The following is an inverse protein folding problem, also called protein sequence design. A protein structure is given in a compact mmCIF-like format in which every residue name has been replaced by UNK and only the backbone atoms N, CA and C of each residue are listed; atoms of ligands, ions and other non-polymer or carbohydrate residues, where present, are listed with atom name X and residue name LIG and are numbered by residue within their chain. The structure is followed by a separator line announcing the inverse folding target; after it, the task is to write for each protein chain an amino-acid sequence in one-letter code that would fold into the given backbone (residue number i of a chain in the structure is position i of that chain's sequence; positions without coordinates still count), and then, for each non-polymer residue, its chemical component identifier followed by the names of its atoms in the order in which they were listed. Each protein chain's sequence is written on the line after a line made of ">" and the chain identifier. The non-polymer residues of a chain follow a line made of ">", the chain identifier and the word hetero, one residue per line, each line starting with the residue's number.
data_IF_268625370215
#
_entry.id   IF_268625370215
#
_cell.length_a   1.000
_cell.length_b   1.000
_cell.length_c   1.000
_cell.angle_alpha   90.00
_cell.angle_beta   90.00
_cell.angle_gamma   90.00
#
_symmetry.space_group_name_H-M   'P 1'
#
loop_
_entity.id
_entity.type
_entity.pdbx_description
1 polymer ?
#
# COMPACT_ATOMS: atom_id res chain seq x y z
N UNK A 1 -21.19 -7.61 9.25
CA UNK A 1 -22.14 -6.95 7.77
C UNK A 1 -20.80 -6.50 6.59
N UNK A 2 -20.71 -7.21 6.00
CA UNK A 2 -19.88 -6.12 4.14
C UNK A 2 -20.40 -5.22 3.88
N UNK A 3 -19.39 -4.14 4.20
CA UNK A 3 -19.88 -2.84 3.61
C UNK A 3 -19.93 -2.40 2.32
N UNK A 4 -20.99 -3.19 1.74
CA UNK A 4 -20.43 -2.55 0.43
C UNK A 4 -20.08 -2.18 -0.73
N UNK A 5 -20.17 -0.49 -0.03
CA UNK A 5 -19.25 0.19 -0.90
C UNK A 5 -17.44 0.87 -0.39
N UNK A 6 -17.36 -0.35 0.23
CA UNK A 6 -16.19 0.05 0.82
C UNK A 6 -14.91 -1.06 0.15
N UNK A 7 -14.06 -0.72 -0.14
CA UNK A 7 -13.46 -2.18 -0.90
C UNK A 7 -11.90 -1.58 0.49
N UNK A 8 -10.73 -2.59 0.39
CA UNK A 8 -9.42 -2.33 0.26
C UNK A 8 -8.38 -2.79 -1.00
N UNK A 9 -7.79 -1.99 -0.94
CA UNK A 9 -6.30 -2.06 -2.01
C UNK A 9 -5.37 -2.77 -1.32
N UNK A 10 -4.28 -4.00 -1.44
CA UNK A 10 -3.18 -4.46 -0.83
C UNK A 10 -2.04 -4.34 -2.59
N UNK A 11 -1.44 -3.35 -2.39
CA UNK A 11 0.11 -3.73 -3.14
C UNK A 11 1.09 -4.56 -2.79
N UNK A 12 2.20 -5.00 -3.82
CA UNK A 12 2.94 -6.22 -3.64
C UNK A 12 3.72 -5.90 -2.66
N UNK A 13 3.85 -4.85 -1.54
CA UNK A 13 4.57 -4.89 -0.94
C UNK A 13 4.65 -4.89 0.34
N UNK A 14 3.00 -5.17 0.46
CA UNK A 14 1.93 -4.81 1.82
C UNK A 14 1.48 -6.02 2.03
N UNK A 15 2.13 -6.81 2.03
CA UNK A 15 1.98 -8.34 2.58
C UNK A 15 1.95 -8.77 3.80
N UNK A 16 1.34 -7.99 4.82
CA UNK A 16 1.25 -8.22 6.02
C UNK A 16 0.43 -8.94 6.85
N UNK A 17 1.05 -9.99 7.66
CA UNK A 17 -0.30 -11.23 8.41
C UNK A 17 -0.20 -10.59 9.52
N UNK A 18 -0.74 -9.54 9.97
CA UNK A 18 -1.17 -8.59 10.99
C UNK A 18 -1.65 -7.04 10.39
N UNK A 19 -3.05 -7.29 9.95
CA UNK A 19 -3.44 -5.88 9.04
C UNK A 19 -4.71 -5.36 9.31
N UNK A 20 -4.55 -3.94 9.70
CA UNK A 20 -6.08 -3.19 9.57
C UNK A 20 -7.10 -3.91 8.30
N UNK A 21 -6.56 -4.07 6.98
CA UNK A 21 -7.33 -4.42 5.77
C UNK A 21 -7.64 -5.57 5.76
N UNK A 22 -7.33 -6.60 6.79
CA UNK A 22 -8.00 -8.15 6.99
C UNK A 22 -9.05 -7.73 8.19
N UNK A 23 -8.53 -7.19 9.11
CA UNK A 23 -9.74 -6.82 10.27
C UNK A 23 -11.24 -5.51 9.94
N UNK A 24 -11.02 -5.45 8.95
CA UNK A 24 -12.05 -4.66 8.34
C UNK A 24 -13.09 -5.70 7.67
N UNK A 25 -12.55 -6.60 6.79
CA UNK A 25 -13.43 -7.50 6.48
C UNK A 25 -14.01 -7.16 5.03
N UNK A 26 -13.37 -5.78 5.06
CA UNK A 26 -13.95 -5.37 3.43
C UNK A 26 -13.35 -6.22 2.09
N UNK A 27 -13.98 -6.22 0.87
CA UNK A 27 -14.02 -6.83 -0.28
C UNK A 27 -11.88 -6.44 -0.14
N UNK A 28 -11.29 -7.29 -0.91
CA UNK A 28 -9.90 -6.88 -1.09
C UNK A 28 -9.58 -7.16 -2.68
N UNK A 29 -8.67 -6.18 -3.12
CA UNK A 29 -8.10 -6.54 -4.45
C UNK A 29 -6.78 -6.60 -3.96
N UNK A 30 -5.84 -7.49 -4.46
CA UNK A 30 -4.65 -7.99 -4.46
C UNK A 30 -3.92 -7.43 -5.78
N UNK A 31 -3.74 -6.89 -6.21
CA UNK A 31 -3.06 -6.22 -7.33
C UNK A 31 -1.71 -6.07 -8.04
N UNK A 32 -1.16 -6.75 -8.66
CA UNK A 32 0.09 -7.26 -9.16
C UNK A 32 -0.01 -5.95 -10.04
N UNK A 33 0.53 -4.22 -9.04
CA UNK A 33 0.71 -3.40 -9.63
C UNK A 33 1.71 -2.92 -10.21
N UNK A 34 1.51 -2.69 -11.96
CA UNK A 34 2.39 -2.34 -12.87
C UNK A 34 3.37 -1.75 -12.60
N UNK A 35 3.70 -0.43 -11.71
CA UNK A 35 5.22 -0.12 -11.50
C UNK A 35 5.93 -1.29 -10.95
N UNK A 36 5.59 -2.41 -9.84
CA UNK A 36 6.04 -3.44 -9.57
C UNK A 36 6.62 -4.90 -10.51
N UNK A 37 5.66 -4.76 -11.39
CA UNK A 37 5.84 -5.96 -12.28
C UNK A 37 6.67 -5.60 -14.04
N UNK A 38 5.74 -4.38 -14.34
CA UNK A 38 6.47 -4.10 -15.70
C UNK A 38 6.94 -2.87 -16.57
N UNK A 39 6.92 -2.00 -15.56
CA UNK A 39 7.51 -0.42 -15.75
C UNK A 39 8.82 -0.69 -16.15
N UNK A 40 9.98 -1.22 -15.05
CA UNK A 40 10.93 -1.67 -15.55
C UNK A 40 11.35 -3.00 -16.77
N UNK A 41 11.95 -3.33 -16.92
CA UNK A 41 12.94 -4.95 -17.13
C UNK A 41 13.31 -5.21 -16.03
N UNK A 42 12.73 -5.85 -14.93
CA UNK A 42 12.79 -6.26 -14.07
C UNK A 42 13.38 -8.16 -13.63
N UNK A 43 14.27 -8.88 -12.99
CA UNK A 43 14.78 -9.65 -12.83
C UNK A 43 13.62 -10.74 -12.51
N UNK A 44 13.88 -11.99 -13.33
CA UNK A 44 12.86 -12.58 -13.93
C UNK A 44 12.66 -13.45 -12.28
N UNK A 45 13.75 -13.40 -11.71
CA UNK A 45 13.67 -13.90 -9.96
C UNK A 45 13.02 -12.98 -9.03
N UNK A 46 12.92 -11.88 -9.81
CA UNK A 46 12.45 -10.50 -8.42
C UNK A 46 10.65 -10.95 -8.66
N UNK A 47 10.37 -10.78 -10.53
CA UNK A 47 8.99 -10.88 -10.35
C UNK A 47 8.60 -12.37 -10.21
N UNK A 48 8.90 -13.55 -10.31
CA UNK A 48 8.70 -14.75 -9.70
C UNK A 48 8.41 -14.94 -8.21
N UNK A 49 9.43 -13.85 -7.52
CA UNK A 49 9.08 -14.09 -6.21
C UNK A 49 8.00 -13.60 -5.22
N UNK A 50 7.70 -12.16 -6.23
CA UNK A 50 6.98 -11.28 -5.85
C UNK A 50 5.40 -12.20 -5.96
N UNK A 51 5.03 -12.56 -7.54
CA UNK A 51 4.21 -13.45 -7.74
C UNK A 51 3.73 -14.30 -7.09
N UNK A 52 4.87 -14.83 -6.07
CA UNK A 52 4.04 -16.34 -5.77
C UNK A 52 3.82 -16.00 -4.12
N UNK A 53 4.42 -14.82 -3.44
CA UNK A 53 4.55 -14.08 -2.42
C UNK A 53 3.19 -13.55 -2.44
N UNK A 54 2.74 -13.05 -3.17
CA UNK A 54 1.39 -12.84 -3.36
C UNK A 54 0.24 -13.60 -3.62
N UNK A 55 0.37 -14.77 -4.65
CA UNK A 55 -0.55 -15.97 -4.65
C UNK A 55 -0.56 -16.50 -2.95
N UNK A 56 0.49 -16.53 -2.29
CA UNK A 56 0.38 -17.44 -1.27
C UNK A 56 -0.07 -16.55 0.03
N UNK A 57 -0.43 -14.91 -0.10
CA UNK A 57 -0.75 -14.08 0.70
C UNK A 57 -2.42 -14.39 0.37
N UNK A 58 -2.90 -13.65 -1.15
CA UNK A 58 -4.24 -14.73 -1.08
C UNK A 58 -4.79 -15.59 -0.80
N UNK A 59 -4.49 -17.13 -0.83
CA UNK A 59 -4.63 -17.95 -0.20
C UNK A 59 -4.76 -17.74 1.27
N UNK A 60 -3.70 -17.22 2.25
CA UNK A 60 -4.03 -16.89 3.28
C UNK A 60 -5.15 -15.80 3.83
N UNK A 61 -5.41 -14.68 2.84
CA UNK A 61 -6.60 -14.04 3.12
C UNK A 61 -7.90 -14.70 3.26
N UNK A 62 -8.00 -15.20 2.03
CA UNK A 62 -8.99 -16.38 1.58
C UNK A 62 -9.39 -17.58 2.71
N UNK A 63 -8.38 -17.88 3.35
CA UNK A 63 -8.43 -18.68 4.49
C UNK A 63 -8.83 -17.75 5.82
N UNK A 64 -8.63 -16.73 5.92
CA UNK A 64 -9.69 -15.70 7.05
C UNK A 64 -11.00 -15.53 6.74
N UNK A 65 -11.40 -16.08 5.38
CA UNK A 65 -12.85 -15.97 5.21
C UNK A 65 -12.97 -14.56 4.17
N UNK A 66 -11.70 -14.04 3.58
CA UNK A 66 -12.15 -12.33 3.44
C UNK A 66 -11.90 -12.88 1.76
N UNK A 67 -13.09 -12.22 0.87
CA UNK A 67 -13.58 -11.80 -0.58
C UNK A 67 -12.39 -11.29 -0.97
N UNK A 68 -11.64 -12.20 -1.92
CA UNK A 68 -10.28 -11.51 -2.67
C UNK A 68 -10.36 -11.53 -3.96
N UNK A 69 -10.31 -10.44 -4.46
CA UNK A 69 -10.12 -10.69 -6.09
C UNK A 69 -8.51 -10.08 -6.34
N UNK A 70 -7.71 -11.00 -6.95
CA UNK A 70 -6.65 -11.44 -7.50
C UNK A 70 -6.26 -10.00 -8.99
N UNK A 71 -5.81 -9.16 -9.15
CA UNK A 71 -5.31 -9.13 -10.62
C UNK A 71 -3.99 -9.02 -10.98
N UNK A 72 -3.85 -9.35 -12.38
CA UNK A 72 -2.61 -9.92 -12.41
C UNK A 72 -2.02 -9.06 -13.14
N UNK A 73 -0.28 -9.08 -13.36
CA UNK A 73 0.29 -7.80 -14.17
C UNK A 73 0.33 -7.82 -15.77
N UNK A 74 -0.60 -8.51 -16.25
CA UNK A 74 -0.66 -8.66 -17.69
C UNK A 74 -2.21 -7.94 -18.01
N UNK A 75 -2.90 -7.90 -16.76
CA UNK A 75 -4.38 -7.02 -16.82
C UNK A 75 -4.35 -5.70 -17.17
N UNK A 76 -4.84 -4.60 -17.74
CA UNK A 76 -4.88 -3.58 -17.93
C UNK A 76 -5.06 -2.57 -16.21
N UNK A 77 -6.13 -3.77 -15.72
CA UNK A 77 -6.42 -2.77 -14.43
C UNK A 77 -5.53 -2.95 -13.41
N UNK A 78 -4.19 -3.77 -13.83
CA UNK A 78 -3.08 -3.52 -12.93
C UNK A 78 -2.29 -2.37 -13.03
N UNK A 79 -2.55 -1.50 -13.53
CA UNK A 79 -2.71 -0.33 -13.62
C UNK A 79 -3.43 0.89 -12.37
N UNK A 80 -2.94 1.20 -11.36
CA UNK A 80 -3.99 1.76 -10.21
C UNK A 80 -5.06 2.66 -10.82
N UNK A 81 -4.43 3.59 -11.89
CA UNK A 81 -4.98 4.88 -12.66
C UNK A 81 -6.63 3.79 -13.29
N UNK A 82 -6.14 2.84 -13.97
CA UNK A 82 -7.10 2.18 -15.03
C UNK A 82 -8.25 1.52 -14.01
N UNK A 83 -7.39 0.58 -12.78
CA UNK A 83 -7.93 -0.04 -11.67
C UNK A 83 -9.30 1.14 -11.52
N UNK A 84 -9.18 2.17 -10.95
CA UNK A 84 -9.83 3.21 -10.03
C UNK A 84 -10.91 3.81 -10.80
N UNK A 85 -10.37 3.83 -12.20
CA UNK A 85 -11.72 4.35 -13.47
C UNK A 85 -13.14 3.58 -13.40
N UNK A 86 -12.46 1.95 -13.68
CA UNK A 86 -13.08 1.18 -14.19
C UNK A 86 -14.17 0.12 -12.54
N UNK A 87 -13.53 0.33 -11.11
CA UNK A 87 -13.89 -0.09 -10.66
C UNK A 87 -15.45 0.45 -10.27
N UNK A 88 -16.24 -0.29 -9.56
CA UNK A 88 -17.81 0.05 -9.56
C UNK A 88 -18.23 1.19 -8.93
N UNK A 89 -19.06 2.41 -9.28
CA UNK A 89 -19.31 3.41 -9.09
C UNK A 89 -19.97 3.53 -7.73
N UNK A 90 -20.27 1.99 -7.49
CA UNK A 90 -21.43 2.41 -5.97
C UNK A 90 -20.30 2.21 -4.91
N UNK A 91 -18.59 2.42 -5.34
CA UNK A 91 -17.41 2.18 -4.15
C UNK A 91 -17.43 3.42 -3.78
N UNK A 92 -17.69 3.91 -2.17
CA UNK A 92 -17.02 5.32 -1.63
C UNK A 92 -15.69 4.97 -1.45
N UNK A 93 -15.54 3.96 -0.39
CA UNK A 93 -14.21 4.46 0.50
C UNK A 93 -13.57 2.52 0.17
N UNK A 94 -12.14 3.69 -0.26
CA UNK A 94 -10.97 2.81 -0.53
C UNK A 94 -9.73 2.91 0.42
N UNK A 95 -9.48 1.58 1.44
CA UNK A 95 -8.89 1.58 2.37
C UNK A 95 -7.50 0.68 2.07
N UNK A 96 -6.28 1.55 2.33
CA UNK A 96 -5.35 1.05 1.82
C UNK A 96 -4.36 1.83 3.13
N UNK A 97 -2.55 0.84 2.41
CA UNK A 97 -1.77 1.32 3.40
C UNK A 97 -0.97 2.75 2.84
N UNK A 98 -0.67 3.65 3.24
CA UNK A 98 0.40 4.24 2.97
C UNK A 98 1.25 3.72 1.87
N UNK A 99 1.26 4.57 1.06
CA UNK A 99 1.95 3.58 -0.54
C UNK A 99 3.16 3.54 -0.66
N UNK A 100 3.96 4.26 -0.20
CA UNK A 100 5.41 4.59 -0.02
C UNK A 100 6.15 4.38 -0.89
N UNK A 101 5.84 4.86 -2.40
CA UNK A 101 5.78 5.12 -3.83
C UNK A 101 4.95 6.52 -4.06
N UNK A 102 6.09 7.30 -4.64
CA UNK A 102 5.37 8.85 -4.89
C UNK A 102 4.55 8.54 -5.69
N UNK A 103 4.98 7.98 -6.94
CA UNK A 103 4.11 7.48 -7.97
C UNK A 103 3.05 6.93 -8.03
N UNK A 104 2.63 5.98 -6.65
CA UNK A 104 1.86 5.59 -6.60
C UNK A 104 0.41 6.70 -6.42
N UNK A 105 0.96 7.28 -4.66
CA UNK A 105 0.64 8.16 -4.04
C UNK A 105 -0.34 9.22 -5.34
N UNK A 106 0.57 9.90 -6.30
CA UNK A 106 0.25 10.67 -6.90
C UNK A 106 -1.05 10.32 -8.26
N UNK A 107 -0.90 9.30 -8.41
CA UNK A 107 -1.36 8.46 -9.32
C UNK A 107 -2.60 8.00 -8.23
N UNK A 108 -3.39 7.69 -7.01
CA UNK A 108 -4.05 7.24 -6.12
C UNK A 108 -4.55 8.30 -5.80
N UNK A 109 -3.98 9.59 -5.71
CA UNK A 109 -4.65 10.44 -4.93
C UNK A 109 -4.70 11.92 -5.37
N UNK A 110 -5.12 11.72 -6.45
CA UNK A 110 -5.15 12.76 -7.84
C UNK A 110 -6.53 13.39 -7.67
N UNK A 111 -6.66 14.54 -7.77
CA UNK A 111 -7.75 15.67 -7.48
C UNK A 111 -8.84 14.66 -8.98
N UNK A 112 -8.99 13.78 -9.61
CA UNK A 112 -10.01 13.33 -10.69
C UNK A 112 -10.26 11.97 -9.86
N UNK A 113 -9.86 11.48 -8.96
CA UNK A 113 -10.91 10.53 -8.07
C UNK A 113 -11.35 11.08 -6.70
N UNK A 114 -12.71 10.43 -6.71
CA UNK A 114 -13.73 10.67 -6.26
C UNK A 114 -14.47 9.89 -5.32
N UNK A 115 -12.81 9.35 -4.61
CA UNK A 115 -12.87 8.05 -3.72
C UNK A 115 -12.51 8.78 -2.18
N UNK A 116 -13.00 8.38 -1.22
CA UNK A 116 -12.63 8.61 0.34
C UNK A 116 -11.45 7.46 0.47
N UNK A 117 -10.10 8.04 0.56
CA UNK A 117 -9.33 7.10 0.91
C UNK A 117 -8.94 7.09 2.61
N UNK A 118 -9.26 5.88 3.10
CA UNK A 118 -8.89 5.61 4.28
C UNK A 118 -6.99 5.02 4.23
N UNK A 119 -6.37 6.09 4.60
CA UNK A 119 -5.15 5.57 5.07
C UNK A 119 -4.69 5.38 5.78
N UNK A 120 -4.13 3.64 6.07
CA UNK A 120 -3.67 3.23 7.19
C UNK A 120 -1.64 3.20 7.38
N UNK A 121 -1.36 4.18 8.55
CA UNK A 121 0.16 3.53 8.80
C UNK A 121 0.99 2.25 8.00
N UNK A 122 2.12 2.86 7.32
CA UNK A 122 2.24 1.30 6.75
C UNK A 122 3.48 0.78 7.58
N UNK A 123 3.46 -0.25 7.78
CA UNK A 123 4.24 -1.29 8.38
C UNK A 123 5.20 -1.39 8.83
N UNK A 124 6.01 -1.42 7.25
CA UNK A 124 7.18 -1.13 6.94
C UNK A 124 7.99 -0.30 7.41
N UNK A 125 7.59 0.81 8.39
CA UNK A 125 8.45 1.76 8.66
C UNK A 125 7.78 1.83 10.39
N UNK A 126 9.28 2.01 10.67
CA UNK A 126 8.48 2.52 12.60
C UNK A 126 8.09 3.34 12.80
N UNK A 127 8.36 4.64 11.72
CA UNK A 127 7.99 5.93 11.79
C UNK A 127 6.80 6.38 10.64
N UNK A 128 5.83 7.17 11.80
CA UNK A 128 4.81 7.10 10.46
C UNK A 128 5.32 8.60 9.78
N UNK A 129 4.75 9.45 9.01
CA UNK A 129 5.23 10.32 8.14
C UNK A 129 5.10 11.55 9.24
N UNK A 130 3.99 12.08 10.04
CA UNK A 130 4.20 12.75 11.28
C UNK A 130 5.06 12.83 12.11
N UNK A 131 5.77 11.98 12.05
CA UNK A 131 6.74 12.22 13.10
C UNK A 131 7.99 12.66 12.66
N UNK A 132 8.23 12.42 11.01
CA UNK A 132 9.59 12.49 10.08
C UNK A 132 9.41 14.63 9.78
N UNK A 133 7.59 15.21 10.29
CA UNK A 133 7.77 16.34 10.07
C UNK A 133 8.80 17.40 10.61
N UNK A 134 9.11 16.53 11.85
CA UNK A 134 9.60 18.17 13.02
C UNK A 134 11.48 17.47 12.62
N UNK A 135 12.26 16.45 12.31
CA UNK A 135 13.14 16.81 12.14
C UNK A 135 13.31 17.23 10.71
N UNK A 136 12.64 16.72 9.39
CA UNK A 136 12.63 17.36 7.80
C UNK A 136 12.21 18.31 7.67
N UNK A 137 11.92 19.49 8.84
CA UNK A 137 11.50 20.80 8.76
C UNK A 137 11.99 21.31 7.28
N UNK A 138 10.93 22.10 6.69
CA UNK A 138 11.45 22.50 5.14
C UNK A 138 12.36 24.21 5.34
N UNK A 139 12.40 24.67 6.43
CA UNK A 139 13.93 25.79 6.84
C UNK A 139 14.99 25.06 7.35
N UNK A 140 15.05 24.04 7.31
CA UNK A 140 16.16 23.09 7.71
C UNK A 140 17.47 22.88 6.16
N UNK A 141 18.44 23.47 6.67
CA UNK A 141 19.27 23.79 5.39
C UNK A 141 19.87 22.38 5.29
N UNK A 142 19.91 21.33 6.22
CA UNK A 142 21.01 20.51 5.73
C UNK A 142 20.63 19.32 7.26
N UNK A 143 20.27 18.25 6.73
CA UNK A 143 19.82 16.64 7.18
C UNK A 143 21.26 15.85 7.75
N UNK A 144 21.46 15.70 8.70
CA UNK A 144 22.21 14.87 9.19
C UNK A 144 21.86 13.33 10.12
N UNK A 145 21.91 12.35 9.09
CA UNK A 145 21.60 10.77 9.83
C UNK A 145 21.94 10.68 10.97
N UNK A 146 23.49 11.06 11.47
CA UNK A 146 23.82 10.59 12.61
C UNK A 146 22.95 11.41 13.82
N UNK A 147 22.14 12.63 13.92
CA UNK A 147 21.37 12.82 14.06
C UNK A 147 20.13 12.52 14.29
N UNK A 148 19.74 12.46 13.08
CA UNK A 148 18.32 11.33 13.21
C UNK A 148 18.44 10.36 13.67
N UNK A 149 19.64 9.47 13.81
CA UNK A 149 19.62 7.93 14.46
C UNK A 149 19.32 8.40 16.15
N UNK A 150 20.28 9.14 16.44
CA UNK A 150 20.35 9.45 18.02
C UNK A 150 18.89 9.41 18.16
N UNK A 151 18.38 10.63 18.02
CA UNK A 151 16.85 11.13 17.79
C UNK A 151 15.84 9.59 17.85
N UNK A 152 16.06 9.00 16.99
CA UNK A 152 15.13 7.72 16.65
C UNK A 152 15.35 6.64 18.06
N UNK A 153 16.75 6.08 18.45
CA UNK A 153 17.25 5.41 19.14
C UNK A 153 16.40 5.67 20.70
N UNK A 154 16.57 7.09 20.83
CA UNK A 154 16.20 7.99 22.45
C UNK A 154 14.57 7.61 22.35
N UNK A 155 13.83 8.40 21.01
CA UNK A 155 12.75 8.04 21.12
C UNK A 155 12.12 6.63 21.32
N UNK A 156 12.74 5.84 21.15
CA UNK A 156 12.32 4.24 21.26
C UNK A 156 12.75 3.26 22.41
N UNK A 157 13.71 4.07 22.78
CA UNK A 157 14.57 3.43 24.23
C UNK A 157 14.85 2.44 23.82
N UNK A 158 15.56 2.35 22.63
CA UNK A 158 16.84 1.30 21.58
C UNK A 158 17.82 1.22 22.26
N UNK A 159 18.73 0.70 23.24
CA UNK A 159 20.38 1.44 23.30
C UNK A 159 20.57 2.78 23.52
#
# INVERSE_FOLDING_TARGET
>A
MSNKDSINIILPNQLFRKSELIDNGSKTYLIEENLFFNYYKFHKQKIAFQRSSMKKYMTFLESKGLEVIYVNSYEDISDIRIFLKQIDKAIKIVSIYEPIDNWIAKRMFNDNNNFDFTIHDNPLFINKSQDLISFFRPDKKNFSHAVFYKQQRKKMGIL
#
